data_IF_977531367837
#
_entry.id   IF_977531367837
#
_cell.length_a   1.000
_cell.length_b   1.000
_cell.length_c   1.000
_cell.angle_alpha   90.00
_cell.angle_beta   90.00
_cell.angle_gamma   90.00
#
_symmetry.space_group_name_H-M   'P 1'
#
loop_
_entity.id
_entity.type
_entity.pdbx_description
1 polymer ?
#
# COMPACT_ATOMS: atom_id res chain seq x y z
N UNK A 1 -20.39 -32.27 87.18
CA UNK A 1 -20.52 -32.72 88.68
C UNK A 1 -19.74 -34.24 88.47
N UNK A 2 -18.78 -34.73 89.03
CA UNK A 2 -18.14 -35.76 89.17
C UNK A 2 -18.31 -37.02 88.05
N UNK A 3 -16.76 -37.24 87.70
CA UNK A 3 -15.94 -37.96 88.51
C UNK A 3 -16.41 -39.16 88.30
N UNK A 4 -15.18 -40.00 87.25
CA UNK A 4 -14.71 -41.35 87.71
C UNK A 4 -13.60 -41.89 87.19
N UNK A 5 -12.53 -41.94 88.33
CA UNK A 5 -11.07 -42.31 88.55
C UNK A 5 -10.57 -43.46 88.38
N UNK A 6 -9.41 -43.99 87.68
CA UNK A 6 -8.55 -44.72 87.99
C UNK A 6 -7.35 -44.80 87.52
N UNK A 7 -6.24 -44.27 88.05
CA UNK A 7 -5.29 -45.04 88.89
C UNK A 7 -4.90 -46.49 88.47
N UNK A 8 -3.89 -47.05 87.73
CA UNK A 8 -2.08 -46.82 88.29
C UNK A 8 -1.47 -47.53 87.26
N UNK A 9 -0.48 -47.40 86.41
CA UNK A 9 1.02 -48.03 87.00
C UNK A 9 1.96 -47.22 86.11
N UNK A 10 3.33 -46.82 86.88
CA UNK A 10 4.42 -46.42 85.97
C UNK A 10 5.18 -47.88 86.30
N UNK A 11 5.77 -47.63 84.81
CA UNK A 11 7.26 -48.73 84.16
C UNK A 11 8.02 -47.80 83.69
N UNK A 12 9.04 -46.63 84.17
CA UNK A 12 10.31 -46.71 83.55
C UNK A 12 10.98 -47.91 82.93
N UNK A 13 11.37 -48.01 81.49
CA UNK A 13 12.85 -49.10 81.31
C UNK A 13 12.83 -48.24 79.60
N UNK A 14 14.36 -48.09 80.52
CA UNK A 14 15.64 -47.82 79.04
C UNK A 14 15.40 -47.16 77.94
N UNK A 15 16.27 -45.92 77.59
CA UNK A 15 16.55 -45.76 76.54
C UNK A 15 16.88 -47.23 75.40
N UNK A 16 16.00 -46.79 74.19
CA UNK A 16 17.06 -47.81 73.15
C UNK A 16 17.40 -46.26 72.05
N UNK A 17 18.09 -46.36 71.48
CA UNK A 17 18.85 -45.30 70.42
C UNK A 17 18.78 -45.90 68.84
N UNK A 18 17.81 -46.09 68.33
CA UNK A 18 17.53 -46.06 67.24
C UNK A 18 17.69 -44.78 66.33
N UNK A 19 19.04 -44.17 65.29
CA UNK A 19 18.62 -43.71 64.34
C UNK A 19 18.30 -44.09 63.58
N UNK A 20 17.37 -43.69 63.25
CA UNK A 20 16.54 -44.42 61.66
C UNK A 20 17.18 -43.16 60.94
N UNK A 21 18.00 -42.90 59.52
CA UNK A 21 18.24 -42.56 58.91
C UNK A 21 17.27 -42.30 57.63
N UNK A 22 16.25 -41.45 57.77
CA UNK A 22 15.14 -41.40 56.73
C UNK A 22 15.90 -40.25 55.64
N UNK A 23 16.07 -40.81 54.62
CA UNK A 23 16.81 -39.70 53.56
C UNK A 23 15.19 -39.31 52.79
N UNK A 24 15.00 -38.21 53.15
CA UNK A 24 13.95 -38.05 52.10
C UNK A 24 14.32 -37.99 50.72
N UNK A 25 14.25 -38.02 49.54
CA UNK A 25 14.68 -37.34 48.61
C UNK A 25 14.21 -36.20 48.25
N UNK A 26 15.27 -34.78 48.76
CA UNK A 26 14.65 -33.58 48.03
C UNK A 26 14.03 -33.69 46.74
N UNK A 27 12.43 -33.57 46.66
CA UNK A 27 12.01 -32.90 45.75
C UNK A 27 12.69 -31.41 44.93
N UNK A 28 13.58 -31.35 44.52
CA UNK A 28 13.76 -30.08 43.78
C UNK A 28 12.50 -29.32 43.03
N UNK A 29 11.82 -28.83 43.58
CA UNK A 29 10.52 -27.72 42.55
C UNK A 29 11.86 -26.91 41.96
N UNK A 30 11.72 -27.82 40.87
CA UNK A 30 12.45 -26.32 40.30
C UNK A 30 11.22 -25.59 39.90
N UNK A 31 11.08 -24.26 40.71
CA UNK A 31 10.10 -23.45 40.01
C UNK A 31 10.99 -22.38 38.84
N UNK A 32 10.38 -23.20 37.42
CA UNK A 32 10.16 -22.32 36.65
C UNK A 32 9.77 -21.20 36.72
N UNK A 33 10.00 -20.10 37.23
CA UNK A 33 9.60 -18.57 37.06
C UNK A 33 9.93 -18.62 35.78
N UNK A 34 8.68 -18.80 34.54
CA UNK A 34 8.17 -17.95 33.77
C UNK A 34 8.10 -16.53 33.82
N UNK A 35 9.41 -15.91 33.84
CA UNK A 35 9.30 -14.54 33.86
C UNK A 35 8.70 -14.02 32.56
N UNK A 36 7.41 -13.67 32.65
CA UNK A 36 6.97 -12.37 31.36
C UNK A 36 7.51 -11.29 31.59
N UNK A 37 8.76 -11.74 30.83
CA UNK A 37 8.92 -10.50 30.34
C UNK A 37 8.30 -9.63 29.43
N UNK A 38 7.14 -9.00 29.88
CA UNK A 38 6.61 -8.19 29.26
C UNK A 38 7.87 -7.67 28.18
N UNK A 39 7.91 -8.05 27.06
CA UNK A 39 9.14 -7.17 25.90
C UNK A 39 7.40 -6.50 25.21
N UNK A 40 7.64 -5.27 25.22
CA UNK A 40 7.10 -4.21 24.46
C UNK A 40 6.51 -4.79 22.93
N UNK A 41 5.27 -4.24 22.56
CA UNK A 41 5.22 -4.55 21.18
C UNK A 41 6.32 -4.61 20.75
N UNK A 42 6.70 -5.88 19.78
CA UNK A 42 7.84 -5.86 18.90
C UNK A 42 7.66 -4.72 17.66
N UNK A 43 8.76 -3.95 17.45
CA UNK A 43 7.99 -3.32 16.28
C UNK A 43 8.95 -3.81 15.36
N UNK A 44 8.17 -2.86 13.88
CA UNK A 44 8.49 -3.86 12.91
C UNK A 44 10.16 -3.11 12.54
N UNK A 45 10.85 -4.18 11.82
CA UNK A 45 12.25 -4.01 11.57
C UNK A 45 12.35 -3.21 10.59
N UNK A 46 13.49 -1.79 10.71
CA UNK A 46 13.80 -1.34 9.50
C UNK A 46 13.70 -2.11 8.10
N UNK A 47 13.29 -1.68 7.08
CA UNK A 47 13.37 -2.49 5.57
C UNK A 47 14.54 -2.55 5.42
N UNK A 48 15.17 -3.31 4.58
CA UNK A 48 16.03 -3.81 3.67
C UNK A 48 16.06 -2.13 2.79
N UNK A 49 17.34 -1.60 2.35
CA UNK A 49 17.49 -0.95 1.16
C UNK A 49 16.76 -1.35 -0.24
N UNK A 50 15.69 -0.21 -0.77
CA UNK A 50 14.93 -0.71 -1.68
C UNK A 50 15.98 -0.64 -3.17
N UNK A 51 16.44 -1.67 -3.78
CA UNK A 51 16.90 -0.99 -5.51
C UNK A 51 16.46 -0.76 -6.24
N UNK A 52 15.96 0.32 -6.67
CA UNK A 52 15.06 0.68 -8.28
C UNK A 52 15.33 -0.09 -9.71
N UNK A 53 15.06 -0.57 -10.52
CA UNK A 53 14.99 -1.08 -11.85
C UNK A 53 16.17 -0.19 -12.28
N UNK A 54 16.38 1.46 -12.42
CA UNK A 54 16.89 2.14 -13.01
C UNK A 54 18.67 2.34 -12.00
N UNK A 55 18.71 1.26 -10.90
CA UNK A 55 19.67 0.95 -9.83
C UNK A 55 20.05 2.04 -8.92
N UNK A 56 18.86 2.55 -8.84
CA UNK A 56 19.27 3.67 -7.40
C UNK A 56 18.59 2.78 -6.47
N UNK A 57 19.59 3.31 -5.33
CA UNK A 57 19.47 2.42 -4.18
C UNK A 57 18.90 3.61 -3.59
N UNK A 58 17.45 3.00 -2.10
CA UNK A 58 17.26 4.12 -1.57
C UNK A 58 16.94 3.47 -0.17
N UNK A 59 17.09 4.15 0.94
CA UNK A 59 17.56 3.98 2.44
C UNK A 59 16.35 4.48 2.95
N UNK A 60 15.53 3.08 3.46
CA UNK A 60 14.37 3.09 4.05
C UNK A 60 14.47 3.34 5.39
N UNK A 61 13.97 4.53 6.47
CA UNK A 61 14.26 4.34 7.99
C UNK A 61 13.08 3.83 8.33
N UNK A 62 13.47 3.29 9.76
CA UNK A 62 12.32 3.20 10.58
C UNK A 62 11.57 3.87 10.92
N UNK A 63 10.10 3.88 10.80
CA UNK A 63 9.13 4.84 11.11
C UNK A 63 8.66 4.72 12.51
N UNK A 64 8.95 6.05 13.04
CA UNK A 64 8.56 6.60 14.01
C UNK A 64 7.22 8.09 14.32
N UNK A 65 6.55 8.31 16.00
CA UNK A 65 5.70 9.21 15.95
C UNK A 65 4.45 8.25 15.55
N UNK A 66 2.96 9.18 15.01
CA UNK A 66 1.69 8.68 14.86
C UNK A 66 1.99 7.73 13.61
N UNK A 67 2.88 7.51 12.93
CA UNK A 67 2.49 6.89 11.70
C UNK A 67 2.34 5.16 12.00
N UNK A 68 3.43 4.96 12.98
CA UNK A 68 4.33 3.95 14.01
C UNK A 68 2.81 3.71 14.97
N UNK A 69 2.55 4.63 15.93
CA UNK A 69 1.37 4.32 16.53
C UNK A 69 0.23 3.95 16.06
N UNK A 70 -0.24 4.27 14.93
CA UNK A 70 -1.50 3.60 14.03
C UNK A 70 -1.42 2.36 13.77
N UNK A 71 0.13 1.85 13.18
CA UNK A 71 0.29 0.35 13.35
C UNK A 71 0.09 0.01 14.26
N UNK A 72 1.21 0.36 15.38
CA UNK A 72 1.04 -0.69 16.15
C UNK A 72 -0.62 -1.02 17.13
N UNK A 73 -1.91 -0.35 16.92
CA UNK A 73 -2.89 0.17 17.45
C UNK A 73 -3.22 -1.07 17.03
N UNK A 74 -3.36 -0.82 15.09
CA UNK A 74 -4.01 -1.46 13.91
C UNK A 74 -3.51 -3.09 14.49
N UNK A 75 -2.16 -3.23 14.39
CA UNK A 75 -1.61 -4.63 14.68
C UNK A 75 -2.60 -5.39 15.94
N UNK A 76 -2.64 -4.50 16.87
CA UNK A 76 -3.17 -5.40 18.52
C UNK A 76 -4.36 -5.39 18.16
N UNK A 77 -5.36 -4.66 17.56
CA UNK A 77 -6.63 -4.84 17.21
C UNK A 77 -6.96 -5.94 16.34
N UNK A 78 -6.18 -6.46 15.17
CA UNK A 78 -5.97 -7.51 14.40
C UNK A 78 -6.11 -8.95 15.45
N UNK A 79 -4.94 -8.88 16.35
CA UNK A 79 -4.20 -9.83 16.90
C UNK A 79 -5.36 -10.41 18.36
N UNK A 80 -6.22 -9.35 18.68
CA UNK A 80 -7.07 -9.33 19.50
C UNK A 80 -8.73 -10.29 18.44
N UNK A 81 -8.48 -9.94 17.43
CA UNK A 81 -10.05 -10.27 16.50
C UNK A 81 -9.25 -10.72 15.12
N UNK A 82 -8.29 -11.77 15.26
CA UNK A 82 -7.92 -12.24 14.14
C UNK A 82 -8.87 -12.98 12.50
N UNK A 83 -9.99 -12.98 12.98
CA UNK A 83 -11.04 -13.45 12.07
C UNK A 83 -11.93 -12.61 11.47
N UNK A 84 -11.92 -10.80 11.45
CA UNK A 84 -11.81 -10.31 11.07
C UNK A 84 -11.29 -9.79 9.62
N UNK A 85 -11.52 -9.88 9.08
CA UNK A 85 -10.55 -9.31 7.60
C UNK A 85 -10.96 -7.93 7.68
N UNK A 86 -11.68 -6.68 7.98
CA UNK A 86 -11.40 -5.04 7.93
C UNK A 86 -10.12 -4.60 9.04
N UNK A 87 -9.84 -5.61 9.94
CA UNK A 87 -8.87 -5.05 10.95
C UNK A 87 -7.53 -5.66 10.10
N UNK A 88 -7.52 -7.17 9.81
CA UNK A 88 -6.15 -7.66 8.56
C UNK A 88 -5.82 -6.33 7.38
N UNK A 89 -6.86 -5.90 7.33
CA UNK A 89 -6.61 -4.73 5.67
C UNK A 89 -6.24 -3.88 6.37
N UNK A 90 -6.95 -3.33 7.67
CA UNK A 90 -6.05 -2.26 7.88
C UNK A 90 -4.95 -2.08 9.01
N UNK A 91 -4.63 -3.32 9.32
CA UNK A 91 -3.16 -3.78 10.05
C UNK A 91 -2.08 -3.69 8.51
N UNK A 92 -2.49 -4.26 7.50
CA UNK A 92 -1.77 -4.06 6.30
C UNK A 92 -1.55 -2.97 5.75
N UNK A 93 -2.59 -2.20 5.74
CA UNK A 93 -2.77 -0.60 5.34
C UNK A 93 -1.94 0.19 6.29
N UNK A 94 -1.39 0.37 7.25
CA UNK A 94 -0.68 0.77 8.46
C UNK A 94 0.50 0.15 8.20
N UNK A 95 1.12 -0.96 8.11
CA UNK A 95 2.47 -1.44 7.41
C UNK A 95 2.79 -0.73 6.30
N UNK A 96 1.75 -0.96 5.93
CA UNK A 96 2.99 -0.16 4.10
C UNK A 96 2.69 1.36 4.30
N UNK A 97 1.93 2.10 4.78
CA UNK A 97 2.40 3.33 5.10
C UNK A 97 3.59 3.75 5.81
N UNK A 98 4.11 2.64 6.74
CA UNK A 98 5.61 2.88 7.08
C UNK A 98 6.67 2.59 6.12
N UNK A 99 6.55 1.97 4.57
CA UNK A 99 7.30 1.98 4.19
C UNK A 99 7.73 0.95 3.59
N UNK A 100 7.19 -0.22 4.58
CA UNK A 100 6.94 -1.45 4.96
C UNK A 100 6.17 -2.59 3.62
N UNK A 101 6.53 -2.52 2.57
CA UNK A 101 5.52 -2.73 1.77
C UNK A 101 5.86 -4.29 1.41
N UNK A 102 7.22 -4.86 1.68
CA UNK A 102 7.22 -6.60 1.87
C UNK A 102 6.25 -6.97 2.70
N UNK A 103 6.48 -6.85 3.83
CA UNK A 103 5.98 -6.74 4.90
C UNK A 103 4.39 -7.03 5.15
N UNK A 104 3.57 -5.82 4.63
CA UNK A 104 2.62 -5.91 3.73
C UNK A 104 2.09 -6.66 2.89
N UNK A 105 2.72 -7.06 1.94
CA UNK A 105 2.68 -7.78 1.03
C UNK A 105 2.30 -9.45 1.98
N UNK A 106 3.31 -9.98 3.22
CA UNK A 106 3.21 -11.12 3.80
C UNK A 106 1.72 -10.80 4.40
N UNK A 107 1.51 -9.85 5.05
CA UNK A 107 0.60 -9.99 5.86
C UNK A 107 -0.92 -9.99 4.92
N UNK A 108 -0.53 -9.65 4.02
CA UNK A 108 -2.37 -9.57 2.70
C UNK A 108 -1.81 -11.57 2.30
N UNK A 109 -0.54 -11.71 2.03
CA UNK A 109 -0.52 -12.98 1.80
C UNK A 109 -0.89 -14.27 2.75
N UNK A 110 -0.95 -13.91 4.21
CA UNK A 110 -1.82 -14.35 5.04
C UNK A 110 -2.90 -14.40 4.98
N UNK A 111 -3.51 -13.08 4.86
CA UNK A 111 -5.07 -12.89 4.94
C UNK A 111 -5.76 -13.91 3.78
N UNK A 112 -5.18 -13.81 2.80
CA UNK A 112 -5.50 -14.65 1.86
C UNK A 112 -5.38 -15.44 1.92
N UNK A 113 -4.78 -16.58 2.77
CA UNK A 113 -5.19 -18.08 2.91
C UNK A 113 -5.93 -18.41 4.00
N UNK A 114 -6.81 -17.46 4.22
CA UNK A 114 -7.87 -17.17 4.90
C UNK A 114 -9.35 -16.60 4.93
N UNK A 115 -9.18 -16.27 3.83
CA UNK A 115 -9.86 -15.39 3.22
C UNK A 115 -9.81 -15.27 1.67
N UNK A 116 -9.67 -16.40 0.61
CA UNK A 116 -9.33 -16.18 -0.59
C UNK A 116 -10.43 -15.77 -1.59
N UNK A 117 -11.28 -15.81 -1.12
CA UNK A 117 -12.22 -15.13 -2.11
C UNK A 117 -12.22 -13.45 -1.35
N UNK A 118 -11.48 -12.79 -0.99
CA UNK A 118 -11.73 -10.98 -0.23
C UNK A 118 -11.19 -10.70 -1.66
N UNK A 119 -11.82 -9.81 -2.54
CA UNK A 119 -11.75 -9.11 -3.52
C UNK A 119 -10.40 -7.74 -3.19
N UNK A 120 -10.78 -7.16 -1.52
CA UNK A 120 -9.87 -6.12 -0.96
C UNK A 120 -8.38 -6.25 -0.89
N UNK A 121 -8.13 -7.83 0.08
CA UNK A 121 -7.13 -8.58 0.21
C UNK A 121 -6.01 -8.56 -1.37
N UNK A 122 -6.83 -8.48 -2.29
CA UNK A 122 -6.05 -8.62 -3.41
C UNK A 122 -5.70 -7.63 -4.08
N UNK A 123 -6.70 -6.54 -3.97
CA UNK A 123 -6.35 -5.31 -4.46
C UNK A 123 -5.52 -4.45 -3.71
N UNK A 124 -5.27 -4.48 -2.35
CA UNK A 124 -4.39 -4.02 -1.28
C UNK A 124 -2.87 -4.70 -1.66
N UNK A 125 -3.37 -6.14 -1.99
CA UNK A 125 -1.37 -6.46 -2.19
C UNK A 125 -1.19 -6.42 -3.65
N UNK A 126 -1.98 -6.49 -4.53
CA UNK A 126 -1.02 -6.09 -6.50
C UNK A 126 -1.18 -4.30 -6.15
N UNK A 127 -1.26 -3.69 -5.12
CA UNK A 127 -0.95 -2.68 -5.29
C UNK A 127 0.25 -2.38 -4.24
N UNK A 128 0.72 -2.90 -3.54
CA UNK A 128 2.01 -3.16 -2.88
C UNK A 128 3.34 -3.98 -3.31
N UNK A 129 2.78 -4.73 -4.85
CA UNK A 129 3.28 -5.39 -5.57
C UNK A 129 3.61 -4.15 -6.70
N UNK A 130 2.77 -3.18 -7.13
CA UNK A 130 3.42 -2.32 -7.81
C UNK A 130 4.15 -1.08 -7.22
N UNK A 131 4.12 -0.87 -5.62
CA UNK A 131 5.46 -0.37 -5.22
C UNK A 131 6.42 -0.60 -5.12
N UNK A 132 6.66 -2.03 -5.03
CA UNK A 132 7.65 -2.88 -5.65
C UNK A 132 8.14 -2.94 -6.88
N UNK A 133 7.37 -1.82 -7.86
CA UNK A 133 7.83 -3.06 -9.58
C UNK A 133 8.12 -4.42 -9.86
N UNK A 134 6.67 -5.12 -9.43
CA UNK A 134 6.57 -6.71 -9.07
C UNK A 134 5.56 -6.69 -9.62
N UNK A 135 4.93 -5.88 -11.28
CA UNK A 135 4.01 -5.83 -11.92
C UNK A 135 3.10 -6.75 -12.80
N UNK A 136 3.99 -7.74 -12.77
CA UNK A 136 3.44 -9.01 -13.19
C UNK A 136 2.36 -9.59 -11.85
N UNK A 137 3.12 -9.56 -10.78
CA UNK A 137 2.27 -10.29 -9.56
C UNK A 137 1.18 -9.34 -9.12
N UNK A 138 1.37 -7.45 -9.72
CA UNK A 138 0.32 -6.85 -9.26
C UNK A 138 -1.11 -7.13 -10.15
N UNK A 139 -0.55 -7.35 -11.21
CA UNK A 139 -1.60 -7.46 -12.82
C UNK A 139 -2.54 -8.84 -12.08
N UNK A 140 -1.70 -10.10 -11.76
CA UNK A 140 -2.37 -11.34 -11.46
C UNK A 140 -3.43 -11.17 -10.26
N UNK A 141 -2.88 -10.49 -9.36
CA UNK A 141 -3.86 -9.50 -8.00
C UNK A 141 -4.96 -9.69 -8.49
N UNK A 142 -4.57 -8.28 -9.57
CA UNK A 142 -5.41 -7.41 -9.88
C UNK A 142 -6.85 -8.03 -10.59
N UNK A 143 -6.30 -8.22 -11.58
CA UNK A 143 -7.55 -9.91 -12.43
C UNK A 143 -7.68 -10.14 -11.37
N UNK A 144 -7.57 -11.01 -10.39
CA UNK A 144 -8.46 -11.97 -9.30
C UNK A 144 -9.34 -11.10 -8.66
N UNK A 145 -9.16 -9.68 -8.37
CA UNK A 145 -10.08 -8.97 -7.72
C UNK A 145 -10.54 -8.67 -8.44
N UNK A 146 -10.23 -8.10 -9.69
CA UNK A 146 -11.77 -7.73 -11.02
C UNK A 146 -12.38 -8.78 -11.05
N UNK A 147 -12.21 -9.96 -11.14
CA UNK A 147 -13.53 -11.50 -11.16
C UNK A 147 -14.13 -11.08 -9.55
N UNK A 148 -13.67 -11.42 -8.64
CA UNK A 148 -14.06 -11.61 -7.26
C UNK A 148 -15.33 -10.47 -7.29
N UNK A 149 -15.30 -9.44 -7.96
CA UNK A 149 -16.48 -7.86 -7.80
C UNK A 149 -17.19 -8.13 -9.09
N UNK A 150 -16.87 -8.72 -9.72
CA UNK A 150 -17.83 -9.20 -10.87
C UNK A 150 -19.80 -9.26 -10.02
N UNK A 151 -20.49 -8.93 -10.23
CA UNK A 151 -21.67 -8.69 -9.70
C UNK A 151 -22.17 -7.99 -8.80
N UNK A 152 -20.84 -7.76 -7.97
CA UNK A 152 -21.09 -7.57 -6.01
C UNK A 152 -21.71 -5.92 -6.33
N UNK A 153 -21.99 -5.67 -5.26
CA UNK A 153 -21.82 -3.89 -4.94
C UNK A 153 -20.75 -2.96 -4.95
N UNK A 154 -21.15 -2.41 -5.86
CA UNK A 154 -19.64 -1.19 -5.56
C UNK A 154 -19.31 -0.70 -4.23
N UNK A 155 -18.78 -0.92 -3.44
CA UNK A 155 -18.60 0.01 -2.04
C UNK A 155 -17.29 0.94 -2.10
N UNK A 156 -18.03 2.01 -1.25
CA UNK A 156 -17.21 3.08 -0.84
C UNK A 156 -16.06 2.46 0.01
N UNK A 157 -14.77 3.22 -0.62
CA UNK A 157 -13.48 2.58 0.21
C UNK A 157 -13.34 3.42 1.31
N UNK A 158 -13.17 3.35 2.86
CA UNK A 158 -12.66 4.04 4.02
C UNK A 158 -11.40 4.41 3.42
N UNK A 159 -10.93 5.99 3.83
CA UNK A 159 -9.73 6.59 3.35
C UNK A 159 -8.85 5.85 4.49
N UNK A 160 -7.39 5.69 4.21
CA UNK A 160 -6.35 5.61 4.95
C UNK A 160 -6.18 6.80 5.59
N UNK A 161 -6.02 8.23 5.27
CA UNK A 161 -6.51 9.63 5.76
C UNK A 161 -7.31 10.09 5.23
N UNK A 162 -8.07 10.84 5.74
CA UNK A 162 -9.19 11.59 5.60
C UNK A 162 -8.66 13.26 4.75
N UNK A 163 -9.63 13.40 3.71
CA UNK A 163 -9.51 14.33 2.80
C UNK A 163 -10.46 15.46 3.78
N UNK A 164 -9.64 16.79 3.52
CA UNK A 164 -10.19 17.84 3.99
C UNK A 164 -11.43 17.88 4.67
N UNK A 165 -12.26 17.42 3.73
CA UNK A 165 -13.74 17.42 3.44
C UNK A 165 -14.45 16.08 3.96
N UNK A 166 -13.68 15.32 4.89
CA UNK A 166 -13.97 13.94 5.11
C UNK A 166 -14.60 13.14 4.53
N UNK A 167 -15.00 13.19 2.90
CA UNK A 167 -15.73 12.62 1.91
C UNK A 167 -14.67 11.89 0.84
N UNK A 168 -14.74 10.29 1.48
CA UNK A 168 -13.94 9.40 0.37
C UNK A 168 -14.52 9.14 -1.13
N UNK A 169 -13.43 9.77 -1.57
CA UNK A 169 -13.66 9.39 -2.94
C UNK A 169 -13.62 8.26 -4.25
N UNK A 170 -13.06 7.41 -3.33
CA UNK A 170 -12.70 6.21 -3.88
C UNK A 170 -13.45 4.79 -3.71
N UNK A 171 -13.77 3.59 -4.25
CA UNK A 171 -14.54 2.65 -4.51
C UNK A 171 -13.88 1.42 -4.51
N UNK A 172 -14.59 0.33 -3.80
CA UNK A 172 -13.50 -0.68 -4.19
C UNK A 172 -13.31 -1.19 -5.45
N UNK A 173 -14.35 -1.07 -6.44
CA UNK A 173 -14.39 -1.65 -7.72
C UNK A 173 -13.57 -0.44 -8.67
N UNK A 174 -13.20 0.83 -8.09
CA UNK A 174 -12.76 1.66 -8.94
C UNK A 174 -11.42 1.91 -8.89
N UNK A 175 -10.65 1.34 -7.35
CA UNK A 175 -9.40 1.32 -7.06
C UNK A 175 -9.17 -0.14 -7.65
N UNK A 176 -9.67 -0.84 -7.88
CA UNK A 176 -9.75 -2.30 -8.29
C UNK A 176 -8.90 -1.93 -9.63
N UNK A 177 -9.69 -1.53 -10.75
CA UNK A 177 -9.80 -1.13 -11.67
C UNK A 177 -8.47 -0.38 -12.46
N UNK A 178 -8.13 0.62 -11.65
CA UNK A 178 -7.07 2.15 -11.70
C UNK A 178 -5.90 1.11 -11.22
N UNK A 179 -5.49 0.88 -10.71
CA UNK A 179 -4.58 -0.15 -10.12
C UNK A 179 -4.18 -1.47 -11.26
N UNK A 180 -5.30 -1.91 -11.75
CA UNK A 180 -4.92 -2.73 -13.28
C UNK A 180 -4.58 -2.25 -14.40
N UNK A 181 -5.25 -1.04 -14.17
CA UNK A 181 -5.05 -0.27 -15.52
C UNK A 181 -3.42 0.52 -15.25
N UNK A 182 -3.42 1.10 -14.37
CA UNK A 182 -1.74 1.22 -13.55
C UNK A 182 -0.83 0.24 -14.16
N UNK A 183 -1.03 -1.30 -13.75
CA UNK A 183 -0.12 -1.98 -13.68
C UNK A 183 0.17 -2.33 -15.01
N UNK A 184 -0.35 -2.20 -15.68
CA UNK A 184 -0.24 -2.38 -17.27
C UNK A 184 0.42 -1.49 -17.84
N UNK A 185 -0.25 0.01 -17.63
CA UNK A 185 0.08 0.95 -18.29
C UNK A 185 1.98 0.61 -17.86
N UNK A 186 1.95 0.44 -16.88
CA UNK A 186 3.75 0.58 -16.30
C UNK A 186 4.19 -0.42 -17.33
N UNK A 187 3.74 -1.88 -17.45
CA UNK A 187 4.46 -2.71 -18.64
C UNK A 187 4.63 -2.25 -19.68
N UNK A 188 3.56 -1.12 -20.13
CA UNK A 188 3.54 -0.62 -21.92
C UNK A 188 2.65 -1.65 -22.37
N UNK A 189 1.42 -2.56 -21.23
CA UNK A 189 0.59 -2.99 -22.33
C UNK A 189 -0.44 -2.14 -22.18
N UNK A 190 -0.81 -1.29 -23.15
CA UNK A 190 -1.88 0.62 -23.45
C UNK A 190 -3.21 0.07 -23.91
N UNK A 191 -3.22 -1.21 -24.25
CA UNK A 191 -4.62 -1.86 -24.83
C UNK A 191 -5.45 -2.20 -23.44
N UNK A 192 -4.69 -2.93 -23.03
CA UNK A 192 -5.18 -3.59 -21.51
C UNK A 192 -5.52 -2.59 -20.45
N UNK A 193 -4.18 -1.73 -20.29
CA UNK A 193 -4.63 -0.12 -19.49
C UNK A 193 -5.57 0.70 -19.87
N UNK A 194 -5.78 0.76 -21.21
CA UNK A 194 -7.12 1.56 -21.78
C UNK A 194 -8.36 0.34 -21.56
N UNK A 195 -8.58 -0.58 -21.46
CA UNK A 195 -9.60 -1.12 -21.05
C UNK A 195 -10.25 -0.76 -19.95
N UNK A 196 -8.81 -1.51 -18.64
CA UNK A 196 -9.09 -1.33 -17.15
C UNK A 196 -9.00 0.17 -17.03
N UNK A 197 -8.56 1.09 -17.84
CA UNK A 197 -9.42 2.85 -17.05
C UNK A 197 -11.27 2.62 -17.52
N UNK A 198 -11.23 2.23 -18.58
CA UNK A 198 -12.70 2.25 -19.20
C UNK A 198 -13.43 1.77 -17.98
N UNK A 199 -13.39 0.89 -17.36
CA UNK A 199 -13.98 0.09 -16.16
C UNK A 199 -13.88 0.97 -15.17
N UNK A 200 -12.67 1.66 -14.79
CA UNK A 200 -12.25 2.37 -13.62
C UNK A 200 -13.13 3.87 -13.72
N UNK A 201 -13.50 4.58 -15.09
CA UNK A 201 -14.36 5.39 -15.26
C UNK A 201 -15.78 5.05 -14.86
N UNK A 202 -16.06 4.14 -15.37
CA UNK A 202 -17.58 3.58 -15.55
C UNK A 202 -18.11 3.36 -14.00
N UNK A 203 -17.20 3.31 -13.39
CA UNK A 203 -17.34 2.60 -11.74
C UNK A 203 -17.89 3.79 -10.44
N UNK A 204 -17.26 4.58 -11.10
CA UNK A 204 -18.22 5.73 -10.22
C UNK A 204 -18.77 6.71 -10.76
N UNK A 205 -19.20 7.96 -10.37
CA UNK A 205 -19.69 8.94 -10.81
C UNK A 205 -18.96 10.18 -10.27
N UNK A 206 -18.39 9.73 -9.22
CA UNK A 206 -17.88 11.19 -9.00
C UNK A 206 -16.77 12.15 -9.86
N UNK A 207 -16.78 13.48 -9.47
CA UNK A 207 -15.74 14.17 -10.53
C UNK A 207 -14.09 14.10 -10.34
N UNK A 208 -13.73 13.39 -9.25
CA UNK A 208 -12.19 12.75 -8.61
C UNK A 208 -11.78 11.47 -9.38
N UNK A 209 -12.80 10.61 -9.89
CA UNK A 209 -13.33 9.56 -10.87
C UNK A 209 -12.75 10.24 -12.20
N UNK A 210 -13.40 10.52 -12.47
CA UNK A 210 -13.45 11.20 -13.87
C UNK A 210 -12.64 11.18 -14.33
N UNK A 211 -11.79 12.59 -13.37
CA UNK A 211 -10.28 13.46 -13.52
C UNK A 211 -9.08 12.76 -13.99
N UNK A 212 -9.17 11.61 -12.74
CA UNK A 212 -8.17 10.64 -12.85
C UNK A 212 -7.95 9.23 -13.85
N UNK A 213 -9.38 9.23 -14.47
CA UNK A 213 -9.43 8.07 -14.94
C UNK A 213 -9.26 8.72 -16.80
N UNK A 214 -9.94 9.71 -17.05
CA UNK A 214 -9.88 10.59 -18.02
C UNK A 214 -7.77 11.18 -18.16
N UNK A 215 -7.77 11.20 -17.56
CA UNK A 215 -5.85 11.61 -17.14
C UNK A 215 -5.18 10.59 -17.98
N UNK A 216 -5.51 9.15 -17.56
CA UNK A 216 -5.15 8.08 -18.16
C UNK A 216 -5.34 7.69 -19.60
N UNK A 217 -6.28 7.61 -19.67
CA UNK A 217 -7.14 7.15 -21.09
C UNK A 217 -6.46 8.18 -22.32
N UNK A 218 -5.99 9.27 -21.69
CA UNK A 218 -5.89 10.88 -22.33
C UNK A 218 -4.40 10.28 -23.46
N UNK A 219 -4.11 9.87 -21.75
CA UNK A 219 -2.20 9.67 -22.19
C UNK A 219 -2.17 8.36 -23.39
N UNK A 220 -3.00 7.32 -22.87
CA UNK A 220 -2.93 6.12 -23.79
C UNK A 220 -3.10 6.16 -24.84
N UNK A 221 -4.32 6.94 -25.29
CA UNK A 221 -4.45 7.49 -26.32
C UNK A 221 -4.20 8.46 -27.03
N UNK A 222 -3.04 9.22 -26.38
CA UNK A 222 -2.19 9.83 -27.04
C UNK A 222 -0.54 8.91 -27.69
N UNK A 223 -0.56 8.15 -26.86
CA UNK A 223 1.24 7.74 -27.02
C UNK A 223 0.57 6.35 -28.49
N UNK A 224 -0.83 5.78 -28.38
CA UNK A 224 -1.12 4.89 -29.51
C UNK A 224 -1.51 5.91 -30.42
N UNK A 225 -1.22 7.46 -30.92
CA UNK A 225 -1.80 8.12 -32.32
C UNK A 225 -3.24 8.38 -32.22
N UNK A 226 -3.99 7.86 -31.47
CA UNK A 226 -5.25 8.20 -31.45
C UNK A 226 -5.72 9.86 -30.96
N UNK A 227 -5.42 10.85 -31.99
CA UNK A 227 -5.37 11.70 -30.93
C UNK A 227 -7.10 12.28 -30.78
N UNK A 228 -7.87 12.18 -32.15
CA UNK A 228 -9.12 12.50 -31.95
C UNK A 228 -10.07 11.70 -30.94
N UNK A 229 -9.53 10.36 -30.46
CA UNK A 229 -10.62 9.94 -29.06
C UNK A 229 -9.28 10.07 -28.09
N UNK A 230 -8.66 10.86 -28.11
CA UNK A 230 -7.79 11.41 -26.60
C UNK A 230 -8.73 12.90 -26.56
N UNK A 231 -8.54 13.27 -27.45
CA UNK A 231 -9.94 14.74 -27.47
C UNK A 231 -10.49 14.62 -26.55
N UNK A 232 -11.66 13.70 -27.47
CA UNK A 232 -12.88 13.36 -27.25
C UNK A 232 -12.82 12.77 -25.61
N UNK A 233 -12.02 12.20 -24.74
CA UNK A 233 -12.25 12.13 -23.49
C UNK A 233 -12.24 13.07 -22.77
N UNK A 234 -11.77 14.13 -23.07
CA UNK A 234 -11.51 15.79 -22.34
C UNK A 234 -12.71 16.47 -22.83
N UNK A 235 -13.73 16.02 -23.60
CA UNK A 235 -14.73 16.76 -23.16
C UNK A 235 -15.75 17.27 -22.44
N UNK A 236 -15.80 16.37 -21.01
CA UNK A 236 -16.57 16.46 -20.32
C UNK A 236 -15.77 17.05 -18.78
N UNK A 237 -14.30 16.98 -19.03
CA UNK A 237 -13.72 17.98 -18.63
C UNK A 237 -13.84 19.59 -18.27
N UNK A 238 -14.56 20.17 -17.62
CA UNK A 238 -14.66 21.42 -17.40
C UNK A 238 -14.06 22.06 -16.08
N UNK A 239 -14.01 23.59 -16.01
CA UNK A 239 -13.38 24.04 -15.15
C UNK A 239 -14.13 24.35 -13.64
N UNK A 240 -16.03 24.12 -13.67
CA UNK A 240 -16.12 24.08 -13.14
C UNK A 240 -16.49 22.82 -11.96
N UNK A 241 -15.86 21.79 -12.45
CA UNK A 241 -15.90 20.33 -11.79
C UNK A 241 -15.94 20.38 -10.34
N UNK A 242 -16.36 20.19 -9.63
CA UNK A 242 -16.30 20.19 -7.65
C UNK A 242 -15.17 18.65 -7.47
N UNK A 243 -13.78 19.33 -7.35
CA UNK A 243 -12.82 18.53 -7.18
C UNK A 243 -11.85 18.19 -5.86
N UNK A 244 -12.18 17.11 -5.10
CA UNK A 244 -12.23 17.17 -3.82
C UNK A 244 -10.57 17.03 -3.19
N UNK A 245 -9.73 15.74 -4.23
CA UNK A 245 -8.67 15.32 -3.78
C UNK A 245 -7.68 15.50 -4.59
N UNK A 246 -8.19 15.31 -6.58
CA UNK A 246 -7.47 14.99 -7.61
C UNK A 246 -7.05 15.94 -8.80
N UNK A 247 -7.11 16.98 -7.86
CA UNK A 247 -6.62 18.31 -8.18
C UNK A 247 -5.87 18.44 -9.38
N UNK A 248 -4.46 17.44 -9.36
CA UNK A 248 -3.43 17.71 -10.26
C UNK A 248 -3.92 17.31 -11.69
N UNK A 249 -4.72 16.02 -11.57
CA UNK A 249 -5.12 15.26 -12.35
C UNK A 249 -6.59 16.19 -13.37
N UNK A 250 -7.33 17.01 -12.61
CA UNK A 250 -8.04 17.74 -13.64
C UNK A 250 -7.36 19.03 -13.95
N UNK A 251 -6.41 19.47 -13.48
CA UNK A 251 -5.89 20.67 -14.10
C UNK A 251 -4.45 20.11 -14.90
N UNK A 252 -4.36 18.61 -15.43
CA UNK A 252 -3.54 18.53 -16.72
C UNK A 252 -4.43 18.05 -17.50
N UNK A 253 -6.00 17.32 -17.11
CA UNK A 253 -6.79 17.20 -17.99
C UNK A 253 -7.26 18.81 -19.17
N UNK A 254 -7.39 20.04 -18.28
CA UNK A 254 -7.54 21.38 -18.56
C UNK A 254 -6.38 21.77 -19.32
N UNK A 255 -5.39 21.20 -19.31
CA UNK A 255 -3.76 21.84 -19.86
C UNK A 255 -4.13 21.02 -21.43
N UNK A 256 -3.81 19.71 -21.23
CA UNK A 256 -4.38 18.67 -22.22
C UNK A 256 -5.22 19.60 -23.34
N UNK A 257 -6.40 20.06 -22.71
CA UNK A 257 -7.50 20.53 -23.76
C UNK A 257 -7.47 22.08 -24.20
N UNK A 258 -6.09 22.98 -24.10
CA UNK A 258 -5.71 24.17 -24.14
C UNK A 258 -6.54 25.26 -23.03
N UNK A 259 -7.25 24.56 -22.36
CA UNK A 259 -7.97 25.47 -21.58
C UNK A 259 -7.45 26.42 -20.44
N UNK A 260 -6.44 25.63 -19.95
CA UNK A 260 -5.00 26.65 -19.07
C UNK A 260 -3.96 26.42 -19.50
N UNK A 261 -3.00 26.97 -19.33
CA UNK A 261 -1.96 27.65 -19.91
C UNK A 261 -0.61 26.68 -18.90
N UNK A 262 0.49 26.15 -19.45
CA UNK A 262 1.54 25.40 -18.83
C UNK A 262 1.51 25.62 -17.44
N UNK A 263 2.01 26.83 -17.56
CA UNK A 263 2.44 27.95 -16.05
C UNK A 263 1.54 27.79 -15.34
N UNK A 264 0.60 27.64 -15.13
CA UNK A 264 -1.09 26.76 -14.06
C UNK A 264 -0.55 25.73 -13.67
N UNK A 265 0.14 24.87 -14.31
CA UNK A 265 0.78 23.34 -13.69
C UNK A 265 2.09 23.76 -12.75
N UNK A 266 2.83 24.03 -12.82
CA UNK A 266 4.24 24.46 -12.32
C UNK A 266 4.07 25.52 -11.12
N UNK A 267 5.03 25.19 -9.99
CA UNK A 267 4.73 25.63 -8.50
C UNK A 267 5.45 27.35 -9.31
N UNK A 268 4.73 28.17 -8.67
CA UNK A 268 5.61 29.66 -8.14
C UNK A 268 7.11 29.46 -7.97
N UNK A 269 7.60 30.58 -8.20
CA UNK A 269 8.91 30.73 -7.94
C UNK A 269 9.22 31.00 -6.38
N UNK A 270 10.01 29.85 -5.46
CA UNK A 270 10.09 29.68 -4.34
C UNK A 270 9.06 28.54 -3.54
N UNK A 271 8.48 28.29 -4.66
CA UNK A 271 7.33 26.68 -3.62
C UNK A 271 8.05 25.88 -4.45
N UNK A 272 7.19 24.58 -3.55
CA UNK A 272 7.24 23.40 -3.41
C UNK A 272 7.26 22.60 -5.07
N UNK A 273 8.36 21.72 -5.60
CA UNK A 273 7.90 21.05 -6.65
C UNK A 273 6.60 20.94 -7.02
N UNK A 274 6.27 20.61 -8.50
CA UNK A 274 5.07 20.14 -9.02
C UNK A 274 5.20 18.74 -8.51
N UNK A 275 3.73 18.46 -8.53
CA UNK A 275 3.21 16.96 -7.93
C UNK A 275 3.68 15.75 -8.89
N UNK A 276 3.94 14.96 -8.62
CA UNK A 276 4.80 14.03 -9.27
C UNK A 276 3.37 13.56 -10.51
N UNK A 277 2.60 13.62 -9.83
CA UNK A 277 1.11 13.68 -11.37
C UNK A 277 1.50 14.32 -12.39
N UNK A 278 1.69 15.57 -12.12
CA UNK A 278 1.68 16.70 -13.11
C UNK A 278 3.23 16.62 -13.81
N UNK A 279 4.35 16.51 -13.25
CA UNK A 279 5.50 16.24 -13.41
C UNK A 279 5.18 15.04 -14.45
N UNK A 280 5.13 13.90 -14.32
CA UNK A 280 5.12 12.62 -15.38
C UNK A 280 3.79 12.87 -16.33
N UNK A 281 2.81 13.81 -16.22
CA UNK A 281 1.85 14.40 -17.22
C UNK A 281 2.34 15.13 -18.24
N UNK A 282 3.05 15.99 -17.63
CA UNK A 282 3.54 17.02 -18.72
C UNK A 282 4.71 16.17 -19.43
N UNK A 283 5.60 15.64 -19.17
CA UNK A 283 6.52 14.66 -19.54
C UNK A 283 5.97 13.74 -20.67
N UNK A 284 5.21 12.76 -20.65
CA UNK A 284 4.42 12.45 -21.34
C UNK A 284 4.27 13.27 -22.46
N UNK A 285 3.50 14.60 -21.77
CA UNK A 285 2.87 15.26 -23.17
C UNK A 285 3.81 15.78 -23.99
N UNK A 286 4.73 15.91 -23.44
CA UNK A 286 6.30 16.90 -24.24
C UNK A 286 6.83 15.52 -25.39
N UNK A 287 6.92 14.80 -25.18
CA UNK A 287 7.20 13.05 -25.82
C UNK A 287 6.37 13.09 -26.74
N UNK A 288 5.16 13.22 -26.30
CA UNK A 288 3.83 13.01 -27.20
C UNK A 288 3.62 14.36 -28.79
N UNK A 289 4.59 15.18 -28.41
CA UNK A 289 4.38 16.48 -28.81
C UNK A 289 5.61 17.13 -29.69
N UNK A 290 6.97 16.08 -29.67
CA UNK A 290 7.71 15.78 -30.26
C UNK A 290 9.02 16.53 -29.65
N UNK A 291 8.92 17.24 -28.73
CA UNK A 291 9.71 18.03 -27.29
C UNK A 291 10.23 17.03 -26.77
N UNK A 292 11.23 15.99 -27.36
CA UNK A 292 11.55 15.04 -26.97
C UNK A 292 12.58 15.09 -25.55
N UNK A 293 13.34 16.14 -25.64
CA UNK A 293 14.85 16.50 -24.72
C UNK A 293 13.99 17.14 -23.75
N UNK A 294 12.90 17.90 -23.85
CA UNK A 294 12.32 18.42 -22.45
C UNK A 294 11.46 17.01 -21.71
N UNK A 295 10.90 16.15 -22.25
CA UNK A 295 9.91 15.82 -22.02
C UNK A 295 11.21 14.16 -21.24
N UNK A 296 11.77 13.91 -21.82
CA UNK A 296 13.35 13.21 -20.85
C UNK A 296 13.97 13.98 -19.63
N UNK A 297 14.18 15.23 -19.74
CA UNK A 297 14.87 15.66 -18.97
C UNK A 297 13.80 15.83 -17.26
N UNK A 298 12.39 16.03 -17.96
CA UNK A 298 11.53 16.21 -16.61
C UNK A 298 11.56 14.12 -16.20
N UNK A 299 11.76 13.49 -16.98
CA UNK A 299 11.51 11.68 -16.45
C UNK A 299 12.71 11.42 -15.62
N UNK A 300 13.90 12.50 -16.21
CA UNK A 300 14.88 11.82 -15.20
C UNK A 300 15.60 12.54 -13.84
N UNK A 301 14.70 14.26 -13.88
CA UNK A 301 14.98 14.40 -12.80
C UNK A 301 13.68 13.91 -11.97
N UNK A 302 12.65 13.31 -12.44
CA UNK A 302 11.62 12.62 -11.61
C UNK A 302 12.23 11.71 -10.63
N UNK A 303 13.04 10.91 -11.44
CA UNK A 303 13.71 9.49 -10.73
C UNK A 303 14.67 10.16 -9.67
N UNK A 304 15.48 10.74 -10.04
CA UNK A 304 16.38 11.52 -9.11
C UNK A 304 15.73 11.99 -7.73
N UNK A 305 14.48 12.34 -7.88
CA UNK A 305 13.40 13.18 -6.60
C UNK A 305 13.56 11.83 -5.47
N UNK A 306 13.37 11.94 -4.39
CA UNK A 306 13.16 11.14 -3.31
C UNK A 306 11.76 10.55 -2.84
N UNK A 307 10.47 10.94 -3.99
CA UNK A 307 9.35 10.07 -4.34
C UNK A 307 8.96 9.28 -4.84
N UNK A 308 9.86 7.74 -3.99
CA UNK A 308 9.92 6.62 -5.33
C UNK A 308 8.83 5.78 -5.16
N UNK A 309 8.07 6.06 -4.39
CA UNK A 309 6.63 5.05 -4.12
C UNK A 309 5.44 5.86 -5.16
N UNK A 310 5.59 7.14 -5.76
CA UNK A 310 4.24 7.94 -6.46
C UNK A 310 4.51 6.74 -7.92
N UNK A 311 2.99 7.34 -8.35
CA UNK A 311 2.77 6.99 -9.40
C UNK A 311 3.48 7.49 -10.64
N UNK A 312 3.81 8.89 -10.73
CA UNK A 312 4.52 9.75 -11.59
C UNK A 312 6.03 9.19 -11.39
N UNK A 313 6.84 8.74 -10.51
CA UNK A 313 8.36 8.30 -10.19
C UNK A 313 8.23 6.88 -10.96
N UNK A 314 6.95 5.93 -10.44
CA UNK A 314 7.11 4.35 -10.90
C UNK A 314 7.04 4.84 -12.44
N UNK A 315 6.41 5.71 -13.35
CA UNK A 315 5.91 5.67 -14.53
C UNK A 315 6.96 5.93 -15.45
N UNK A 316 7.73 7.52 -14.57
CA UNK A 316 8.80 7.84 -15.39
C UNK A 316 9.67 6.51 -15.41
N UNK A 317 10.22 5.97 -14.54
CA UNK A 317 10.92 5.33 -14.27
C UNK A 317 10.68 4.41 -15.28
N UNK A 318 9.71 3.35 -15.59
CA UNK A 318 9.05 2.95 -16.70
C UNK A 318 9.20 3.18 -17.85
N UNK A 319 9.22 4.44 -18.41
CA UNK A 319 9.80 4.73 -19.30
C UNK A 319 10.82 4.83 -19.86
N UNK A 320 11.55 5.65 -19.03
CA UNK A 320 13.40 5.91 -18.87
C UNK A 320 14.20 4.55 -19.50
N UNK A 321 13.38 3.15 -18.95
CA UNK A 321 13.46 1.96 -19.31
C UNK A 321 13.31 1.84 -20.82
N UNK A 322 12.27 1.71 -21.10
CA UNK A 322 11.59 1.29 -22.43
C UNK A 322 12.90 2.40 -23.70
N UNK A 323 12.82 3.48 -23.14
CA UNK A 323 13.52 4.78 -23.85
C UNK A 323 14.96 4.49 -24.04
N UNK A 324 15.45 3.84 -23.55
CA UNK A 324 16.73 3.51 -22.79
C UNK A 324 17.34 2.07 -24.04
N UNK A 325 16.38 1.35 -23.87
CA UNK A 325 16.40 -0.23 -24.59
C UNK A 325 15.99 0.10 -26.34
N UNK A 326 14.99 1.18 -26.59
CA UNK A 326 15.03 1.48 -27.56
C UNK A 326 16.49 2.01 -28.38
N UNK A 327 16.85 3.46 -27.83
CA UNK A 327 17.95 3.99 -28.29
C UNK A 327 19.37 2.77 -28.20
N UNK A 328 19.07 1.64 -27.37
CA UNK A 328 20.36 0.59 -27.39
C UNK A 328 20.27 -0.29 -29.00
N UNK A 329 18.91 -0.13 -29.31
CA UNK A 329 18.23 -1.45 -30.40
C UNK A 329 18.43 -0.52 -32.14
N UNK A 330 18.35 0.54 -31.79
CA UNK A 330 18.69 1.87 -33.03
C UNK A 330 20.06 1.83 -33.37
N UNK A 331 20.86 1.62 -32.26
CA UNK A 331 22.68 1.93 -32.52
C UNK A 331 23.05 0.70 -32.93
N UNK A 332 22.86 -0.39 -33.15
CA UNK A 332 23.36 -1.68 -33.32
C UNK A 332 22.97 -2.81 -35.16
#
# INVERSE_FOLDING_TARGET
MAKHSAIVETRSISQFTMKVGITIPGLLFMLLSFSCQDTGPELPATPPPFKTPLGKVISRESASGKPLQQYLDARKAHEKDSTDVDLLIWYGRRMAYLGNYEDAIEIYTNGLRRFPDEARLYRHRGHRYISIREFDKAIADLEKASELIEGTTNETEPDGIPNAMNIPVSTLHGNIWYHLGLAHYLKGNYEEAYTAYLNCLRSSSNHDNLVSSTHWLYMIQRRQGNHVAADSLLLPITRELEIIENHSYHNLCLFYKGSIPEKTLLPDEGSSAASDAISYGLANWYLMEGKVDKGYELLNEMVEGENWTSFGYIAAESDLIRLNSSAQTATK
#
